data_IF_563671732448
#
_entry.id   IF_563671732448
#
_cell.length_a   1.000
_cell.length_b   1.000
_cell.length_c   1.000
_cell.angle_alpha   90.00
_cell.angle_beta   90.00
_cell.angle_gamma   90.00
#
_symmetry.space_group_name_H-M   'P 1'
#
loop_
_entity.id
_entity.type
_entity.pdbx_description
1 polymer ?
#
# COMPACT_ATOMS: atom_id res chain seq x y z
N UNK A 1 44.98 14.98 2.42
CA UNK A 1 45.45 15.66 1.05
C UNK A 1 43.88 15.81 0.04
N UNK A 2 43.58 17.11 -0.16
CA UNK A 2 42.77 16.97 -1.38
C UNK A 2 41.67 16.67 -1.14
N UNK A 3 40.66 17.76 -0.43
CA UNK A 3 38.68 17.77 -1.23
C UNK A 3 38.14 19.23 -1.20
N UNK A 4 38.55 19.87 -2.29
CA UNK A 4 38.02 21.06 -2.58
C UNK A 4 36.70 21.19 -2.94
N UNK A 5 36.26 22.07 -2.31
CA UNK A 5 34.97 22.50 -2.44
C UNK A 5 34.33 23.61 -3.28
N UNK A 6 33.33 23.04 -3.79
CA UNK A 6 32.64 24.46 -4.85
C UNK A 6 30.79 24.70 -4.31
N UNK A 7 31.19 25.99 -4.05
CA UNK A 7 30.00 26.90 -3.43
C UNK A 7 28.73 26.91 -4.90
N UNK A 8 27.93 27.26 -4.26
CA UNK A 8 26.44 28.03 -4.97
C UNK A 8 26.32 29.43 -5.50
N UNK A 9 26.03 29.37 -6.81
CA UNK A 9 25.51 31.18 -7.73
C UNK A 9 24.19 31.67 -8.12
N UNK A 10 23.64 31.73 -7.38
CA UNK A 10 22.32 32.35 -7.84
C UNK A 10 22.92 33.42 -9.07
N UNK A 11 21.90 33.38 -9.86
CA UNK A 11 21.97 34.52 -11.11
C UNK A 11 20.64 35.08 -11.50
N UNK A 12 20.55 36.01 -11.35
CA UNK A 12 19.47 36.90 -11.52
C UNK A 12 19.39 37.76 -12.52
N UNK A 13 18.24 37.67 -13.71
CA UNK A 13 18.48 38.42 -15.13
C UNK A 13 17.55 39.49 -14.84
N UNK A 14 18.15 40.64 -15.38
CA UNK A 14 17.31 41.92 -15.95
C UNK A 14 16.79 41.95 -17.31
N UNK A 15 15.91 42.84 -17.68
CA UNK A 15 15.74 42.74 -18.91
C UNK A 15 16.52 43.88 -19.63
N UNK A 16 16.23 44.13 -21.07
CA UNK A 16 16.90 45.69 -21.68
C UNK A 16 16.20 45.78 -22.71
N UNK A 17 15.88 48.00 -22.62
CA UNK A 17 16.06 48.67 -23.23
C UNK A 17 15.03 48.64 -24.90
N UNK A 18 14.15 49.80 -25.20
CA UNK A 18 14.58 50.51 -26.32
C UNK A 18 13.25 51.48 -26.57
N UNK A 19 13.74 52.70 -26.55
CA UNK A 19 13.39 53.92 -27.15
C UNK A 19 13.75 54.43 -28.65
N UNK A 20 12.97 54.61 -29.30
CA UNK A 20 13.30 55.37 -30.70
C UNK A 20 11.73 56.75 -30.99
N UNK A 21 11.93 57.29 -31.19
CA UNK A 21 11.57 58.75 -31.87
C UNK A 21 11.30 59.07 -32.93
N UNK A 22 10.29 59.87 -33.37
CA UNK A 22 9.76 59.93 -34.75
C UNK A 22 8.28 60.99 -34.96
N UNK A 23 8.97 62.39 -35.23
CA UNK A 23 7.86 63.33 -34.60
C UNK A 23 6.78 64.11 -35.84
N UNK A 24 6.47 64.94 -35.95
CA UNK A 24 6.00 66.65 -36.68
C UNK A 24 4.99 66.43 -37.55
N UNK A 25 4.31 66.95 -37.99
CA UNK A 25 3.42 68.08 -38.16
C UNK A 25 2.67 68.13 -39.24
N UNK A 26 1.08 68.14 -39.83
CA UNK A 26 0.58 69.35 -39.19
C UNK A 26 -0.62 69.45 -40.54
N UNK A 27 -1.56 70.06 -40.17
CA UNK A 27 -2.45 71.23 -41.02
C UNK A 27 -3.98 70.50 -41.26
N UNK A 28 -5.07 71.15 -41.03
CA UNK A 28 -6.33 70.95 -41.32
C UNK A 28 -7.05 71.14 -43.00
N UNK A 29 -7.63 71.11 -43.28
CA UNK A 29 -7.97 71.16 -45.27
C UNK A 29 -9.42 70.66 -45.14
N UNK A 30 -10.98 71.30 -44.31
CA UNK A 30 -11.74 70.74 -44.77
C UNK A 30 -12.47 70.79 -46.29
N UNK A 31 -13.36 69.94 -46.67
CA UNK A 31 -14.27 69.63 -47.38
C UNK A 31 -15.40 69.26 -47.37
N UNK A 32 -16.61 70.13 -47.27
CA UNK A 32 -17.73 69.34 -47.20
C UNK A 32 -18.47 68.87 -48.62
N UNK A 33 -19.21 67.83 -48.72
CA UNK A 33 -20.23 67.38 -49.09
C UNK A 33 -20.80 66.15 -48.71
N UNK A 34 -22.11 66.68 -48.69
CA UNK A 34 -23.25 65.80 -48.95
C UNK A 34 -23.64 64.04 -48.70
N UNK A 35 -24.19 64.02 -47.37
CA UNK A 35 -24.68 63.07 -47.25
C UNK A 35 -26.25 62.69 -48.11
N UNK A 36 -26.29 61.21 -48.30
CA UNK A 36 -27.64 60.37 -48.98
C UNK A 36 -28.23 60.01 -47.52
N UNK A 37 -29.57 60.57 -47.39
CA UNK A 37 -30.82 59.92 -46.41
C UNK A 37 -30.57 58.40 -46.87
N UNK A 38 -30.40 57.77 -45.67
CA UNK A 38 -30.80 56.34 -46.25
C UNK A 38 -30.05 55.24 -44.53
N UNK A 39 -29.18 56.17 -43.88
CA UNK A 39 -28.40 55.06 -43.35
C UNK A 39 -28.61 55.93 -42.07
N UNK A 40 -29.58 56.57 -40.94
CA UNK A 40 -30.33 56.83 -40.57
C UNK A 40 -30.54 55.84 -39.20
N UNK A 41 -31.74 54.95 -40.09
CA UNK A 41 -33.02 54.19 -39.33
C UNK A 41 -31.73 53.07 -38.82
N UNK A 42 -30.84 52.87 -39.43
CA UNK A 42 -29.86 51.26 -38.68
C UNK A 42 -28.82 51.69 -38.04
N UNK A 43 -28.35 53.13 -37.77
CA UNK A 43 -27.78 53.54 -36.39
C UNK A 43 -28.75 53.48 -35.04
N UNK A 44 -30.19 54.02 -34.99
CA UNK A 44 -31.29 54.23 -34.33
C UNK A 44 -31.66 52.64 -33.69
N UNK A 45 -31.94 51.64 -34.51
CA UNK A 45 -32.09 50.31 -33.80
C UNK A 45 -30.92 49.68 -33.55
N UNK A 46 -29.55 50.04 -34.16
CA UNK A 46 -28.10 49.00 -33.34
C UNK A 46 -28.04 49.93 -32.17
N UNK A 47 -28.23 51.05 -31.95
CA UNK A 47 -28.13 52.13 -30.34
C UNK A 47 -29.07 51.67 -29.78
N UNK A 48 -30.61 51.24 -29.65
CA UNK A 48 -31.50 50.77 -29.14
C UNK A 48 -31.08 49.09 -28.73
N UNK A 49 -30.49 48.37 -29.41
CA UNK A 49 -30.22 47.23 -29.31
C UNK A 49 -28.63 46.93 -27.96
N UNK A 50 -28.09 47.91 -28.43
CA UNK A 50 -26.93 48.53 -27.51
C UNK A 50 -27.08 48.74 -26.15
N UNK A 51 -28.03 49.84 -25.99
CA UNK A 51 -28.99 50.06 -24.87
C UNK A 51 -29.46 49.23 -24.39
N UNK A 52 -30.57 48.23 -25.00
CA UNK A 52 -31.10 47.12 -24.05
C UNK A 52 -29.73 46.08 -23.27
N UNK A 53 -29.18 45.41 -24.51
CA UNK A 53 -27.96 44.96 -24.12
C UNK A 53 -26.90 45.47 -22.74
N UNK A 54 -26.76 46.75 -22.85
CA UNK A 54 -26.63 47.58 -21.75
C UNK A 54 -27.13 47.51 -20.42
N UNK A 55 -28.77 47.39 -20.66
CA UNK A 55 -29.38 47.33 -19.72
C UNK A 55 -29.77 45.93 -19.34
N UNK A 56 -29.63 44.69 -19.93
CA UNK A 56 -29.38 43.42 -19.23
C UNK A 56 -28.22 42.97 -18.97
N UNK A 57 -27.01 43.37 -19.20
CA UNK A 57 -25.65 43.41 -19.02
C UNK A 57 -25.89 43.82 -17.35
N UNK A 58 -26.38 45.41 -17.58
CA UNK A 58 -26.45 46.14 -16.12
C UNK A 58 -27.80 45.43 -14.95
N UNK A 59 -28.51 44.65 -15.40
CA UNK A 59 -29.66 44.09 -14.54
C UNK A 59 -29.00 42.98 -13.89
N UNK A 60 -28.48 41.92 -15.21
CA UNK A 60 -27.13 40.87 -14.38
C UNK A 60 -26.32 40.91 -13.75
N UNK A 61 -25.67 42.18 -13.75
CA UNK A 61 -24.25 42.55 -13.15
C UNK A 61 -25.02 42.79 -11.64
N UNK A 62 -26.08 44.24 -11.76
CA UNK A 62 -27.00 44.67 -10.41
C UNK A 62 -27.27 42.78 -9.28
N UNK A 63 -27.91 41.86 -10.69
CA UNK A 63 -28.49 40.48 -10.15
C UNK A 63 -27.04 39.92 -9.30
N UNK A 64 -26.11 39.85 -10.20
CA UNK A 64 -24.96 39.23 -9.66
C UNK A 64 -24.00 39.81 -8.74
N UNK A 65 -24.20 41.56 -8.15
CA UNK A 65 -24.23 41.73 -7.10
C UNK A 65 -25.10 42.39 -6.23
N UNK A 66 -26.20 42.11 -6.21
CA UNK A 66 -27.05 41.82 -5.36
C UNK A 66 -27.59 40.32 -5.07
N UNK A 67 -26.73 39.93 -4.79
CA UNK A 67 -27.34 38.46 -4.06
C UNK A 67 -28.67 37.37 -4.94
N UNK A 68 -28.13 36.49 -5.19
CA UNK A 68 -28.61 35.15 -4.94
C UNK A 68 -27.78 34.14 -4.04
N UNK A 69 -27.06 34.66 -2.89
CA UNK A 69 -26.28 34.05 -1.73
C UNK A 69 -27.43 33.09 -0.82
N UNK A 70 -28.03 32.55 -1.97
CA UNK A 70 -29.07 31.28 -1.48
C UNK A 70 -28.84 29.87 -1.66
N UNK A 71 -27.66 29.44 -2.05
CA UNK A 71 -27.04 28.05 -2.23
C UNK A 71 -25.78 27.63 -1.47
N UNK A 72 -25.11 28.25 -1.35
CA UNK A 72 -23.67 28.24 -1.25
C UNK A 72 -23.66 28.08 0.25
N UNK A 73 -24.21 29.36 1.43
CA UNK A 73 -24.39 28.89 2.75
C UNK A 73 -24.65 27.74 3.40
N UNK A 74 -25.62 27.58 2.49
CA UNK A 74 -26.71 26.02 3.16
C UNK A 74 -25.81 25.11 2.57
N UNK A 75 -25.25 24.98 1.14
CA UNK A 75 -24.35 23.76 1.15
C UNK A 75 -22.86 23.37 1.90
N UNK A 76 -22.50 24.96 2.49
CA UNK A 76 -21.34 25.12 3.13
C UNK A 76 -21.68 24.46 4.77
N UNK A 77 -22.88 25.05 5.30
CA UNK A 77 -22.91 24.51 6.34
C UNK A 77 -23.19 22.89 6.20
N UNK A 78 -24.32 22.41 5.57
CA UNK A 78 -24.49 21.26 5.61
C UNK A 78 -23.05 20.75 5.49
N UNK A 79 -22.38 20.54 4.58
CA UNK A 79 -20.64 20.43 4.61
C UNK A 79 -19.93 20.28 5.85
N UNK A 80 -20.08 21.68 6.67
CA UNK A 80 -19.37 22.17 8.30
C UNK A 80 -20.24 20.71 8.63
N UNK A 81 -21.32 20.70 8.78
CA UNK A 81 -22.07 19.56 9.78
C UNK A 81 -21.67 18.12 9.77
N UNK A 82 -21.65 18.11 8.28
CA UNK A 82 -21.21 16.80 8.12
C UNK A 82 -19.77 16.57 8.78
N UNK A 83 -18.84 17.23 8.49
CA UNK A 83 -17.43 17.55 9.06
C UNK A 83 -17.16 17.11 10.47
N UNK A 84 -18.36 18.05 11.43
CA UNK A 84 -18.54 18.06 12.83
C UNK A 84 -19.53 16.84 13.27
N UNK A 85 -20.07 16.25 12.22
CA UNK A 85 -20.87 15.11 12.89
C UNK A 85 -19.74 14.01 12.81
N UNK A 86 -18.86 13.79 11.36
CA UNK A 86 -17.92 13.22 11.18
C UNK A 86 -16.68 13.24 12.00
N UNK A 87 -16.11 14.49 12.50
CA UNK A 87 -15.23 14.11 13.51
C UNK A 87 -15.96 14.12 15.09
N UNK A 88 -16.90 14.22 15.10
CA UNK A 88 -17.80 13.80 16.70
C UNK A 88 -18.34 11.73 16.40
N UNK A 89 -18.29 11.15 15.06
CA UNK A 89 -18.45 9.98 15.37
C UNK A 89 -16.83 9.49 15.06
N UNK A 90 -16.02 9.82 14.55
CA UNK A 90 -14.31 9.85 15.14
C UNK A 90 -14.00 9.86 16.17
N UNK A 91 -14.21 10.53 16.95
CA UNK A 91 -14.39 11.31 18.28
C UNK A 91 -14.85 10.13 19.09
N UNK A 92 -15.90 9.46 18.80
CA UNK A 92 -16.89 8.68 19.90
C UNK A 92 -16.33 7.26 19.11
N UNK A 93 -16.00 7.18 18.40
CA UNK A 93 -15.13 5.73 18.07
C UNK A 93 -13.92 5.95 18.41
N UNK A 94 -12.86 6.58 18.58
CA UNK A 94 -11.72 6.88 19.33
C UNK A 94 -11.86 6.75 20.93
N UNK A 95 -13.21 7.16 21.00
CA UNK A 95 -13.48 7.44 22.67
C UNK A 95 -14.13 5.98 23.19
N UNK A 96 -14.34 4.78 22.74
CA UNK A 96 -14.68 3.78 22.77
C UNK A 96 -13.63 2.87 23.78
N UNK A 97 -12.46 3.41 24.41
CA UNK A 97 -12.71 3.02 25.74
C UNK A 97 -13.27 3.15 26.52
N UNK A 98 -14.15 2.23 27.02
CA UNK A 98 -15.06 1.93 28.27
C UNK A 98 -13.85 2.15 29.50
N UNK A 99 -14.18 3.35 30.45
CA UNK A 99 -13.45 3.43 31.53
C UNK A 99 -14.08 2.06 32.21
N UNK A 100 -14.72 2.03 32.33
CA UNK A 100 -15.34 0.53 33.12
C UNK A 100 -15.25 -0.88 32.63
N UNK A 101 -14.41 -1.01 31.53
CA UNK A 101 -14.37 -2.46 30.87
C UNK A 101 -13.50 -2.93 32.00
N UNK A 102 -14.27 -3.90 32.59
CA UNK A 102 -13.70 -4.61 33.51
C UNK A 102 -12.03 -5.09 33.29
N UNK A 103 -11.53 -5.32 31.91
CA UNK A 103 -10.76 -5.98 31.36
C UNK A 103 -9.70 -5.34 31.60
N UNK A 104 -9.61 -4.04 31.32
CA UNK A 104 -8.68 -2.64 31.26
C UNK A 104 -8.52 -2.19 32.92
N UNK A 105 -9.07 -2.54 33.79
CA UNK A 105 -8.99 -2.28 35.22
C UNK A 105 -8.05 -3.52 35.82
N UNK A 106 -8.04 -4.92 34.63
CA UNK A 106 -6.88 -5.37 35.31
C UNK A 106 -5.66 -5.33 34.02
N UNK A 107 -5.16 -4.48 34.24
CA UNK A 107 -3.59 -4.67 33.54
C UNK A 107 -3.13 -5.91 33.83
N UNK A 108 -3.52 -6.67 33.81
CA UNK A 108 -2.39 -7.97 33.70
C UNK A 108 -1.42 -8.13 34.22
N UNK A 109 -0.60 -7.80 35.45
CA UNK A 109 -0.09 -7.90 36.03
C UNK A 109 0.68 -9.35 35.57
N UNK A 110 1.39 -9.74 34.56
CA UNK A 110 1.69 -10.83 33.72
C UNK A 110 3.04 -10.99 35.52
N UNK A 111 2.77 -12.03 35.86
CA UNK A 111 3.45 -12.18 36.63
C UNK A 111 4.62 -12.95 36.25
N UNK A 112 5.58 -12.28 36.58
CA UNK A 112 7.44 -12.52 35.40
C UNK A 112 7.35 -13.93 35.94
N UNK A 113 6.90 -14.95 36.37
CA UNK A 113 7.42 -15.93 36.98
C UNK A 113 6.39 -17.15 36.16
N UNK A 114 5.79 -16.83 35.24
CA UNK A 114 4.61 -17.07 34.15
C UNK A 114 5.54 -17.09 32.51
N UNK A 115 5.70 -18.23 32.06
CA UNK A 115 5.89 -18.07 31.06
C UNK A 115 4.65 -17.85 29.89
N UNK A 116 4.98 -16.81 29.29
CA UNK A 116 3.56 -16.60 27.59
C UNK A 116 3.74 -17.88 27.21
N UNK A 117 1.91 -18.25 26.67
CA UNK A 117 2.17 -19.40 25.62
C UNK A 117 1.06 -18.69 24.66
N UNK A 118 1.38 -19.60 23.50
CA UNK A 118 -0.21 -18.92 22.30
C UNK A 118 -0.85 -19.90 22.25
N UNK A 119 -0.83 -20.42 23.64
CA UNK A 119 -2.39 -21.88 23.49
C UNK A 119 -1.41 -23.17 24.17
N UNK A 120 -2.74 -23.68 24.28
CA UNK A 120 -2.43 -24.90 24.88
C UNK A 120 -1.56 -25.67 23.90
N UNK A 121 -0.45 -26.42 24.12
CA UNK A 121 0.94 -27.70 23.34
C UNK A 121 -0.47 -28.38 22.54
N UNK A 122 -0.19 -28.68 21.60
CA UNK A 122 -0.34 -29.19 20.29
C UNK A 122 1.09 -30.26 20.06
N UNK A 123 0.80 -31.55 19.69
CA UNK A 123 1.73 -32.21 19.36
C UNK A 123 1.88 -33.10 18.01
N UNK A 124 0.77 -33.37 17.45
CA UNK A 124 0.18 -34.30 16.73
C UNK A 124 -0.89 -33.49 15.75
N UNK A 125 -0.18 -32.27 15.28
CA UNK A 125 -1.26 -31.95 14.33
C UNK A 125 -0.80 -31.89 12.70
N UNK A 126 0.13 -32.54 12.48
CA UNK A 126 0.22 -33.22 11.11
C UNK A 126 -0.43 -34.74 11.04
N UNK A 127 -1.16 -35.90 11.99
CA UNK A 127 -1.77 -36.43 12.14
C UNK A 127 -3.43 -36.36 12.07
N UNK A 128 -3.77 -35.03 13.06
CA UNK A 128 -4.76 -34.61 13.14
C UNK A 128 -5.24 -33.87 12.11
N UNK A 129 -4.33 -32.80 11.08
CA UNK A 129 -4.61 -32.61 9.94
C UNK A 129 -4.82 -33.14 8.91
N UNK A 130 -4.20 -34.24 8.81
CA UNK A 130 -4.08 -36.17 7.77
C UNK A 130 -5.27 -36.36 7.40
N UNK A 131 -5.77 -36.82 8.91
CA UNK A 131 -7.67 -37.74 9.32
C UNK A 131 -8.15 -36.20 8.56
N UNK A 132 -8.44 -35.16 9.32
CA UNK A 132 -9.44 -33.97 8.69
C UNK A 132 -9.25 -34.27 7.08
N UNK A 133 -8.15 -34.18 6.47
CA UNK A 133 -8.43 -34.02 5.08
C UNK A 133 -8.79 -35.15 4.50
N UNK A 134 -8.55 -36.39 4.71
CA UNK A 134 -9.05 -37.79 4.46
C UNK A 134 -10.17 -37.67 4.90
N UNK A 135 -11.30 -36.58 5.10
CA UNK A 135 -12.56 -36.48 5.39
C UNK A 135 -13.44 -35.89 5.50
N UNK A 136 -12.60 -34.76 4.80
CA UNK A 136 -13.30 -33.26 3.66
C UNK A 136 -12.25 -33.08 2.67
N UNK A 137 -12.83 -34.21 1.51
CA UNK A 137 -12.24 -33.99 0.18
C UNK A 137 -12.86 -33.10 -0.52
N UNK A 138 -13.71 -32.59 -0.40
CA UNK A 138 -14.21 -30.96 -0.56
C UNK A 138 -13.46 -30.13 -0.36
N UNK A 139 -12.65 -30.54 0.49
CA UNK A 139 -11.49 -29.19 0.86
C UNK A 139 -10.24 -29.41 0.84
N UNK A 140 -9.90 -30.18 -0.45
CA UNK A 140 -8.11 -30.22 -0.51
C UNK A 140 -7.57 -29.01 -0.42
N UNK A 141 -6.25 -29.59 0.21
CA UNK A 141 -4.89 -28.79 0.45
C UNK A 141 -4.29 -28.63 -0.90
N UNK A 142 -4.28 -29.40 -1.73
CA UNK A 142 -3.99 -29.10 -3.43
C UNK A 142 -5.30 -29.00 -4.57
N UNK A 143 -5.17 -28.04 -5.07
CA UNK A 143 -6.24 -27.78 -6.21
C UNK A 143 -5.49 -27.21 -7.69
N UNK A 144 -5.29 -28.78 -8.46
CA UNK A 144 -4.80 -28.31 -9.76
C UNK A 144 -3.41 -28.48 -9.73
N UNK A 145 -2.41 -29.24 -8.96
CA UNK A 145 -1.40 -29.31 -8.26
C UNK A 145 -0.91 -28.14 -7.90
N UNK A 146 -1.52 -26.79 -7.38
CA UNK A 146 -1.32 -25.97 -6.81
C UNK A 146 -1.91 -25.59 -5.09
N UNK A 147 -0.57 -25.65 -4.32
CA UNK A 147 -1.01 -25.80 -3.58
C UNK A 147 -2.25 -24.34 -2.89
N UNK A 148 -3.10 -24.80 -1.80
CA UNK A 148 -3.65 -23.50 -1.11
C UNK A 148 -3.35 -22.59 -0.04
N UNK A 149 -2.97 -21.36 -1.20
CA UNK A 149 -2.59 -20.11 -0.11
C UNK A 149 -3.69 -19.53 0.79
N UNK A 150 -3.73 -19.02 2.10
CA UNK A 150 -4.42 -17.87 2.64
C UNK A 150 -3.59 -16.74 3.00
N UNK A 151 -3.57 -15.80 2.42
CA UNK A 151 -3.14 -14.66 2.61
C UNK A 151 -3.75 -13.80 3.59
N UNK A 152 -2.62 -13.44 4.58
CA UNK A 152 -3.55 -12.83 6.00
C UNK A 152 -2.39 -11.41 6.17
N UNK A 153 -3.43 -10.25 6.03
CA UNK A 153 -3.05 -9.01 6.51
C UNK A 153 -3.63 -8.49 7.74
N UNK A 154 -3.68 -7.54 8.09
CA UNK A 154 -4.27 -6.61 9.36
C UNK A 154 -3.57 -5.08 9.46
N UNK A 155 -4.82 -4.60 10.08
CA UNK A 155 -4.43 -3.26 10.80
C UNK A 155 -4.95 -3.03 12.23
N UNK A 156 -4.60 -2.06 13.23
CA UNK A 156 -5.04 -1.92 14.02
C UNK A 156 -7.08 -1.37 13.80
N UNK A 157 -7.51 -1.90 15.28
CA UNK A 157 -8.93 -1.88 14.83
C UNK A 157 -9.35 0.18 14.95
N UNK A 158 -8.64 1.07 15.56
CA UNK A 158 -8.94 1.81 15.62
C UNK A 158 -8.83 2.70 14.27
N UNK A 159 -9.40 3.92 14.04
CA UNK A 159 -8.86 4.71 12.94
C UNK A 159 -7.28 5.60 13.00
N UNK A 160 -6.67 5.57 12.22
CA UNK A 160 -4.61 5.91 12.18
C UNK A 160 -5.27 7.11 12.83
N UNK A 161 -3.78 7.49 13.46
CA UNK A 161 -3.28 8.92 14.16
C UNK A 161 -3.54 9.83 13.38
N UNK A 162 -3.32 9.39 11.73
CA UNK A 162 -3.64 10.79 10.60
C UNK A 162 -4.58 9.95 9.27
N UNK A 163 -5.51 10.38 9.42
CA UNK A 163 -7.23 9.81 8.53
C UNK A 163 -6.33 9.50 7.42
N UNK A 164 -5.12 10.05 6.59
CA UNK A 164 -4.71 9.87 5.30
C UNK A 164 -4.30 8.33 5.48
N UNK A 165 -3.95 7.41 6.75
CA UNK A 165 -3.43 6.18 7.01
C UNK A 165 -4.10 5.31 6.35
N UNK A 166 -5.73 5.82 6.80
CA UNK A 166 -6.71 5.13 6.41
C UNK A 166 -7.16 4.61 5.10
N UNK A 167 -6.36 6.22 4.39
CA UNK A 167 -6.53 5.87 2.84
C UNK A 167 -5.98 5.14 2.15
N UNK A 168 -4.18 4.92 2.68
CA UNK A 168 -3.52 4.46 2.19
C UNK A 168 -3.64 2.81 2.65
N UNK A 169 -4.18 2.40 3.87
CA UNK A 169 -4.67 1.05 3.79
C UNK A 169 -5.78 0.17 2.93
N UNK A 170 -6.77 1.31 2.41
CA UNK A 170 -7.61 0.77 1.97
C UNK A 170 -6.96 0.70 0.06
N UNK A 171 -5.86 1.88 0.04
CA UNK A 171 -5.22 1.28 -1.29
C UNK A 171 -4.75 0.02 -1.40
N UNK A 172 -3.92 -0.35 0.23
CA UNK A 172 -3.19 -1.66 0.12
C UNK A 172 -4.13 -2.99 0.38
N UNK A 173 -5.10 -2.73 0.79
CA UNK A 173 -5.94 -3.66 0.61
C UNK A 173 -6.55 -4.17 -0.57
N UNK A 174 -6.69 -3.05 -1.63
CA UNK A 174 -7.32 -3.21 -2.60
C UNK A 174 -6.38 -3.98 -3.65
N UNK A 175 -4.92 -3.17 -3.71
CA UNK A 175 -3.84 -3.95 -4.34
C UNK A 175 -3.68 -5.26 -4.28
N UNK A 176 -3.70 -6.04 -2.75
CA UNK A 176 -3.93 -7.46 -2.65
C UNK A 176 -4.65 -7.80 -2.88
N UNK A 177 -6.30 -7.23 -2.92
CA UNK A 177 -7.45 -8.03 -3.80
C UNK A 177 -7.16 -8.48 -5.26
N UNK A 178 -6.65 -7.33 -5.59
CA UNK A 178 -6.43 -7.28 -7.27
C UNK A 178 -5.59 -8.84 -7.31
N UNK A 179 -4.34 -8.77 -6.77
CA UNK A 179 -2.98 -9.92 -6.71
C UNK A 179 -3.91 -11.03 -6.86
N UNK A 180 -4.79 -11.19 -5.23
CA UNK A 180 -5.17 -12.51 -4.71
C UNK A 180 -6.40 -13.36 -5.93
N UNK A 181 -6.73 -12.20 -6.53
CA UNK A 181 -8.29 -12.65 -7.28
C UNK A 181 -7.81 -13.09 -8.77
N UNK A 182 -6.26 -12.48 -9.06
CA UNK A 182 -6.06 -12.64 -9.83
C UNK A 182 -5.54 -14.52 -9.81
N UNK A 183 -4.78 -14.54 -9.09
CA UNK A 183 -3.94 -15.90 -8.62
C UNK A 183 -4.71 -17.09 -7.95
N UNK A 184 -5.71 -16.83 -7.69
CA UNK A 184 -7.13 -17.81 -6.48
C UNK A 184 -6.32 -18.01 -5.22
N UNK A 185 -6.39 -16.86 -4.80
CA UNK A 185 -5.61 -16.89 -3.10
C UNK A 185 -7.02 -16.43 -2.43
N UNK A 186 -7.33 -16.86 -1.15
CA UNK A 186 -7.91 -16.04 -0.16
C UNK A 186 -7.36 -15.58 0.66
N UNK A 187 -7.83 -14.72 1.36
CA UNK A 187 -7.41 -12.81 2.29
C UNK A 187 -8.42 -13.15 3.04
N UNK A 188 -7.59 -13.28 4.50
CA UNK A 188 -7.88 -12.75 5.59
C UNK A 188 -7.62 -11.43 5.88
N UNK A 189 -8.06 -10.45 6.23
CA UNK A 189 -8.12 -9.33 7.11
C UNK A 189 -8.39 -9.16 8.19
N UNK A 190 -7.64 -9.02 9.24
CA UNK A 190 -7.61 -8.99 10.45
C UNK A 190 -7.48 -7.76 11.02
N UNK A 191 -8.43 -6.92 11.84
CA UNK A 191 -9.04 -5.58 12.87
C UNK A 191 -9.13 -6.05 14.19
N UNK A 192 -8.43 -7.38 14.84
CA UNK A 192 -9.38 -7.45 16.23
C UNK A 192 -7.87 -7.69 17.07
N UNK A 193 -7.74 -7.37 18.05
CA UNK A 193 -6.73 -7.94 19.50
C UNK A 193 -7.39 -9.38 19.66
N UNK A 194 -6.43 -10.37 19.13
CA UNK A 194 -6.36 -12.03 19.52
C UNK A 194 -6.07 -11.81 21.10
N UNK A 195 -5.23 -11.05 21.39
CA UNK A 195 -4.25 -11.48 22.50
C UNK A 195 -3.86 -9.60 23.17
N UNK A 196 -3.84 -9.62 24.15
CA UNK A 196 -3.89 -7.76 24.88
C UNK A 196 -2.31 -8.05 25.12
N UNK A 197 -1.45 -8.82 25.13
CA UNK A 197 -0.27 -8.95 25.07
C UNK A 197 0.80 -9.22 23.93
N UNK A 198 0.33 -9.93 23.07
CA UNK A 198 0.78 -9.39 21.72
C UNK A 198 0.38 -8.73 20.71
N UNK A 199 0.63 -7.15 21.54
CA UNK A 199 0.30 -6.10 20.25
C UNK A 199 1.16 -6.09 19.36
N UNK A 200 0.55 -4.96 18.39
CA UNK A 200 1.51 -3.95 17.60
C UNK A 200 1.94 -5.38 16.15
N UNK A 201 3.48 -5.14 16.10
CA UNK A 201 3.71 -6.25 15.63
C UNK A 201 3.81 -7.43 15.54
N UNK A 202 3.49 -7.92 16.81
CA UNK A 202 3.62 -9.34 17.33
C UNK A 202 2.29 -9.81 17.10
N UNK A 203 1.31 -9.10 17.04
CA UNK A 203 -0.02 -9.48 16.81
C UNK A 203 -0.30 -10.39 15.83
N UNK A 204 0.71 -10.70 14.69
CA UNK A 204 0.45 -11.97 13.72
C UNK A 204 0.52 -13.22 14.26
N UNK A 205 1.50 -13.31 15.14
CA UNK A 205 2.08 -14.65 15.74
C UNK A 205 0.11 -15.30 16.44
N UNK A 206 -0.23 -14.78 17.00
CA UNK A 206 -1.64 -15.48 17.68
C UNK A 206 -3.01 -15.81 16.76
N UNK A 207 -2.66 -14.85 15.62
CA UNK A 207 -3.82 -15.05 14.63
C UNK A 207 -3.21 -16.38 13.15
N UNK A 208 -1.85 -15.72 13.07
CA UNK A 208 -1.51 -17.16 12.50
C UNK A 208 -1.37 -18.68 12.98
N UNK A 209 -1.35 -18.65 14.19
CA UNK A 209 -1.72 -19.93 14.59
C UNK A 209 -3.09 -20.21 14.76
N UNK A 210 -3.77 -19.06 15.30
CA UNK A 210 -5.62 -19.42 15.06
C UNK A 210 -5.86 -19.91 13.58
N UNK A 211 -5.23 -18.95 12.40
CA UNK A 211 -5.83 -19.39 11.01
C UNK A 211 -5.33 -20.87 10.81
N UNK A 212 -4.15 -21.09 11.21
CA UNK A 212 -3.69 -22.66 11.03
C UNK A 212 -4.32 -23.60 11.33
N UNK A 213 -4.75 -23.67 12.90
CA UNK A 213 -5.73 -24.63 12.89
C UNK A 213 -6.84 -24.42 12.76
N UNK A 214 -7.48 -23.59 12.38
CA UNK A 214 -9.11 -23.15 12.12
C UNK A 214 -9.04 -23.52 10.14
N UNK A 215 -7.83 -23.78 9.50
CA UNK A 215 -7.79 -24.15 8.46
C UNK A 215 -7.27 -25.04 8.09
N UNK A 216 -7.27 -26.25 8.71
CA UNK A 216 -6.52 -27.47 8.16
C UNK A 216 -6.41 -27.82 6.33
N UNK A 217 -7.41 -27.08 5.77
CA UNK A 217 -7.49 -27.30 3.91
C UNK A 217 -6.17 -26.27 3.67
N UNK A 218 -5.90 -25.60 4.35
CA UNK A 218 -4.89 -24.39 3.58
C UNK A 218 -3.39 -25.10 4.24
N UNK A 219 -2.26 -25.06 2.92
CA UNK A 219 -1.19 -25.44 2.77
C UNK A 219 -0.36 -24.25 3.20
N UNK A 220 -0.58 -23.43 2.82
CA UNK A 220 0.43 -22.36 2.92
C UNK A 220 -0.45 -20.77 3.59
N UNK A 221 0.34 -20.50 4.82
CA UNK A 221 -0.68 -19.25 5.20
C UNK A 221 0.78 -18.28 4.82
N UNK A 222 0.39 -16.98 4.25
CA UNK A 222 1.22 -16.04 3.82
C UNK A 222 0.96 -14.69 4.63
N UNK A 223 1.80 -14.30 5.30
CA UNK A 223 1.46 -13.16 5.69
C UNK A 223 1.89 -12.14 5.20
N UNK A 224 1.15 -11.15 4.76
CA UNK A 224 1.87 -9.40 4.30
C UNK A 224 1.67 -8.61 5.10
N UNK A 225 2.75 -7.82 5.44
CA UNK A 225 2.26 -6.07 6.16
C UNK A 225 1.16 -5.12 5.77
N UNK A 226 0.24 -4.65 5.93
CA UNK A 226 -0.37 -3.54 5.30
C UNK A 226 0.38 -2.72 4.19
N UNK A 227 1.52 -2.04 4.64
CA UNK A 227 2.33 -1.46 4.01
C UNK A 227 3.31 -2.26 2.79
N UNK A 228 2.91 -3.38 2.50
CA UNK A 228 3.97 -4.24 1.60
C UNK A 228 2.57 -3.93 0.39
N UNK A 229 3.00 -3.49 -0.98
CA UNK A 229 2.24 -3.99 -1.85
C UNK A 229 2.65 -4.72 -2.49
N UNK A 230 1.80 -5.59 -3.49
CA UNK A 230 2.25 -6.46 -5.00
C UNK A 230 2.81 -4.94 -5.73
N UNK A 231 3.56 -5.59 -6.68
CA UNK A 231 3.99 -4.24 -7.23
C UNK A 231 4.60 -5.17 -8.79
N UNK A 232 4.43 -6.55 -9.12
CA UNK A 232 4.37 -7.35 -10.09
C UNK A 232 3.18 -8.42 -9.77
N UNK A 233 2.04 -7.85 -10.33
CA UNK A 233 0.56 -8.69 -10.68
C UNK A 233 0.92 -9.90 -11.49
N UNK A 234 1.02 -10.21 -12.19
CA UNK A 234 1.71 -11.30 -13.12
C UNK A 234 2.79 -12.65 -12.62
N UNK A 235 3.23 -12.27 -11.57
CA UNK A 235 4.64 -13.23 -10.79
C UNK A 235 3.38 -14.46 -10.00
N UNK A 236 4.14 -15.14 -10.02
CA UNK A 236 3.69 -16.68 -9.15
C UNK A 236 5.15 -17.23 -8.58
N UNK A 237 4.93 -17.25 -7.01
CA UNK A 237 5.45 -17.56 -5.77
C UNK A 237 6.09 -18.93 -6.21
N UNK A 238 6.98 -19.68 -7.02
CA UNK A 238 7.39 -20.62 -7.59
C UNK A 238 7.37 -21.85 -6.40
N UNK A 239 6.11 -21.98 -6.10
CA UNK A 239 5.89 -23.16 -4.95
C UNK A 239 6.84 -24.51 -4.68
N UNK A 240 7.11 -25.02 -5.75
CA UNK A 240 7.69 -26.20 -6.04
C UNK A 240 8.93 -25.93 -5.25
N UNK A 241 9.87 -24.64 -5.54
CA UNK A 241 11.15 -24.97 -4.80
C UNK A 241 11.12 -24.92 -3.06
N UNK A 242 10.04 -24.75 -2.54
CA UNK A 242 9.79 -24.91 -1.09
C UNK A 242 8.93 -26.14 -0.66
N UNK A 243 9.30 -27.38 -1.45
CA UNK A 243 8.57 -28.63 -1.18
C UNK A 243 9.02 -29.05 0.17
N UNK A 244 10.62 -28.84 0.48
CA UNK A 244 11.12 -29.65 1.75
C UNK A 244 11.08 -28.59 2.82
N UNK A 245 10.82 -27.15 3.12
CA UNK A 245 10.78 -26.32 3.87
C UNK A 245 9.23 -25.78 4.37
N UNK A 246 9.23 -25.33 5.25
CA UNK A 246 8.05 -25.00 5.88
C UNK A 246 8.04 -23.56 6.25
N UNK A 247 9.08 -22.72 6.23
CA UNK A 247 8.89 -21.30 6.18
C UNK A 247 10.28 -20.27 5.06
N UNK A 248 9.47 -19.54 4.33
CA UNK A 248 9.52 -19.26 3.40
C UNK A 248 9.41 -17.59 3.73
N UNK A 249 11.17 -17.16 3.44
CA UNK A 249 11.54 -15.74 3.99
C UNK A 249 12.62 -15.14 3.33
N UNK A 250 11.86 -13.50 2.79
CA UNK A 250 12.80 -13.14 1.73
C UNK A 250 14.17 -12.69 3.26
N UNK A 251 15.48 -12.78 2.65
CA UNK A 251 16.62 -12.68 3.29
C UNK A 251 17.87 -12.72 2.42
N UNK A 252 19.03 -12.33 3.05
CA UNK A 252 20.40 -12.28 2.70
C UNK A 252 21.32 -13.39 3.45
N UNK A 253 21.56 -14.57 3.01
CA UNK A 253 22.48 -15.30 3.85
C UNK A 253 23.62 -15.00 4.24
N UNK A 254 24.71 -13.81 3.74
CA UNK A 254 25.20 -13.16 4.42
C UNK A 254 25.28 -12.43 5.31
N UNK A 255 24.15 -11.84 5.00
CA UNK A 255 23.59 -10.80 6.31
C UNK A 255 23.21 -11.72 7.53
N UNK A 256 22.31 -13.21 7.21
CA UNK A 256 21.86 -13.64 8.71
C UNK A 256 23.81 -14.20 8.96
N UNK A 257 23.99 -15.00 8.30
CA UNK A 257 25.05 -15.96 9.10
C UNK A 257 26.51 -15.71 9.09
N UNK A 258 27.11 -14.23 8.74
CA UNK A 258 28.00 -13.79 9.09
C UNK A 258 28.25 -12.54 9.69
N UNK A 259 27.33 -11.82 9.05
CA UNK A 259 26.97 -10.57 9.85
C UNK A 259 26.57 -10.34 10.66
N UNK A 260 25.03 -11.31 11.23
CA UNK A 260 24.04 -11.55 12.13
C UNK A 260 23.23 -10.18 12.47
N UNK A 261 23.23 -9.75 11.22
CA UNK A 261 22.33 -8.43 11.05
C UNK A 261 20.82 -8.69 11.38
N UNK A 262 20.54 -7.39 12.30
CA UNK A 262 18.91 -7.29 12.30
C UNK A 262 18.10 -7.21 10.72
N UNK A 263 18.56 -6.63 9.83
CA UNK A 263 17.87 -6.80 8.15
C UNK A 263 17.88 -7.78 7.50
N UNK A 264 18.99 -8.88 8.16
CA UNK A 264 18.86 -9.52 7.14
C UNK A 264 18.01 -10.70 7.15
N UNK A 265 16.58 -10.42 7.30
CA UNK A 265 15.44 -11.57 7.40
C UNK A 265 14.44 -9.98 7.20
N UNK A 266 13.16 -9.92 6.38
CA UNK A 266 11.94 -9.85 6.55
C UNK A 266 10.67 -10.13 6.89
N UNK A 267 10.41 -9.83 8.28
CA UNK A 267 8.88 -10.87 8.67
C UNK A 267 7.35 -10.06 8.21
N UNK A 268 7.63 -8.69 7.27
CA UNK A 268 6.58 -8.24 6.89
C UNK A 268 5.82 -9.42 5.44
N UNK A 269 6.63 -10.05 5.08
CA UNK A 269 6.12 -11.07 3.90
C UNK A 269 7.00 -12.56 3.95
N UNK A 270 5.85 -13.27 4.11
CA UNK A 270 6.66 -14.76 4.19
C UNK A 270 5.74 -15.92 4.79
N UNK A 271 5.85 -17.21 3.93
CA UNK A 271 5.12 -17.66 4.52
C UNK A 271 5.46 -19.58 5.40
N UNK A 272 4.41 -19.99 5.99
CA UNK A 272 4.35 -20.86 6.64
C UNK A 272 3.49 -21.71 6.10
N UNK A 273 4.21 -23.09 6.01
CA UNK A 273 3.14 -24.05 6.15
C UNK A 273 2.25 -24.81 7.44
N UNK A 274 1.21 -24.86 6.71
CA UNK A 274 0.10 -25.74 7.83
C UNK A 274 1.37 -27.02 8.20
N UNK A 275 1.44 -26.95 9.55
CA UNK A 275 2.38 -28.39 9.50
C UNK A 275 2.43 -28.44 11.05
N UNK A 276 2.92 -29.61 12.03
CA UNK A 276 3.01 -29.06 13.63
C UNK A 276 4.75 -28.26 13.29
N UNK A 277 5.62 -28.38 12.74
CA UNK A 277 7.21 -27.75 12.92
C UNK A 277 6.70 -26.32 12.96
N UNK A 278 5.63 -25.72 12.42
CA UNK A 278 5.34 -24.00 12.40
C UNK A 278 4.43 -24.09 13.33
N UNK A 279 3.91 -25.02 14.12
CA UNK A 279 3.19 -24.67 15.44
C UNK A 279 4.18 -24.49 16.64
N UNK A 280 5.39 -24.98 16.40
CA UNK A 280 6.37 -25.45 17.49
C UNK A 280 6.93 -23.88 17.29
N UNK A 281 7.21 -23.46 16.03
CA UNK A 281 8.27 -22.50 15.79
C UNK A 281 7.46 -21.22 16.59
N UNK A 282 6.29 -20.99 16.27
CA UNK A 282 5.44 -20.17 16.75
C UNK A 282 5.10 -19.94 18.26
N UNK A 283 5.73 -21.26 19.14
CA UNK A 283 5.89 -21.29 20.48
C UNK A 283 7.34 -20.96 21.05
N UNK A 284 8.23 -20.91 20.19
CA UNK A 284 9.78 -20.87 20.34
C UNK A 284 9.90 -19.13 20.35
N UNK A 285 8.90 -18.72 19.57
CA UNK A 285 8.81 -16.91 18.64
C UNK A 285 8.16 -16.42 19.26
N UNK A 286 7.32 -16.52 19.48
CA UNK A 286 6.50 -15.79 20.93
C UNK A 286 6.92 -15.09 22.34
N UNK A 287 7.92 -16.53 22.99
CA UNK A 287 9.01 -15.60 24.32
C UNK A 287 8.98 -14.28 24.42
N UNK A 288 9.45 -13.70 23.73
CA UNK A 288 9.86 -12.07 23.16
C UNK A 288 9.00 -11.18 22.86
N UNK A 289 7.85 -11.50 23.27
CA UNK A 289 6.64 -10.56 22.55
C UNK A 289 5.89 -9.77 23.32
N UNK A 290 5.36 -10.62 24.13
CA UNK A 290 4.71 -10.19 25.72
C UNK A 290 5.22 -8.54 25.93
N UNK A 291 4.33 -7.75 25.85
CA UNK A 291 4.67 -6.02 26.09
C UNK A 291 5.15 -6.05 27.44
N UNK A 292 5.76 -4.44 27.47
CA UNK A 292 6.26 -4.06 28.82
C UNK A 292 7.25 -5.05 29.36
N UNK A 293 7.93 -4.86 30.77
CA UNK A 293 9.23 -5.44 30.88
C UNK A 293 9.94 -6.55 30.16
N UNK A 294 9.28 -7.47 29.86
CA UNK A 294 9.54 -8.50 29.21
C UNK A 294 10.30 -8.13 27.75
N UNK A 295 9.21 -7.57 26.42
CA UNK A 295 9.52 -6.88 25.54
C UNK A 295 10.35 -6.12 25.41
N UNK A 296 10.82 -5.54 26.20
CA UNK A 296 12.08 -4.10 26.95
C UNK A 296 13.33 -4.67 27.13
N UNK A 297 13.28 -5.58 28.41
CA UNK A 297 14.56 -6.76 28.68
C UNK A 297 14.96 -7.48 27.04
N UNK A 298 13.97 -7.95 26.31
CA UNK A 298 14.66 -8.69 25.30
C UNK A 298 15.12 -8.08 24.04
N UNK A 299 14.46 -6.82 23.74
CA UNK A 299 14.87 -5.91 22.97
C UNK A 299 16.07 -5.31 23.49
N UNK A 300 16.82 -5.23 24.99
CA UNK A 300 17.88 -5.24 25.21
C UNK A 300 19.13 -6.23 24.89
N UNK A 301 18.36 -7.61 24.83
CA UNK A 301 19.22 -8.22 24.34
C UNK A 301 19.21 -8.65 22.84
N UNK A 302 18.12 -8.46 21.79
CA UNK A 302 18.10 -8.10 20.83
C UNK A 302 19.82 -6.96 20.08
N UNK A 303 19.48 -6.33 20.70
CA UNK A 303 20.18 -5.30 20.38
C UNK A 303 21.66 -5.40 20.74
N UNK A 304 21.83 -6.18 21.96
CA UNK A 304 23.39 -6.83 22.21
C UNK A 304 24.04 -7.88 21.03
N UNK A 305 22.89 -8.68 21.02
CA UNK A 305 23.75 -9.83 19.78
C UNK A 305 22.70 -9.78 18.23
N UNK A 306 22.29 -8.34 17.73
CA UNK A 306 22.19 -8.11 16.17
C UNK A 306 22.61 -7.03 16.21
N UNK A 307 24.01 -6.88 15.01
CA UNK A 307 24.58 -6.20 14.11
C UNK A 307 23.68 -4.83 13.75
N UNK A 308 24.05 -4.11 14.41
CA UNK A 308 23.32 -2.52 13.88
C UNK A 308 21.60 -2.61 14.03
N UNK A 309 21.01 -2.89 15.01
CA UNK A 309 19.71 -3.30 15.40
C UNK A 309 19.74 -1.68 16.57
N UNK A 310 18.86 -0.54 16.19
CA UNK A 310 19.05 0.53 16.89
C UNK A 310 18.42 -0.13 18.80
N UNK A 311 18.59 0.79 19.69
CA UNK A 311 17.96 0.50 21.06
C UNK A 311 16.21 0.81 21.59
N UNK A 312 15.78 0.02 21.14
CA UNK A 312 14.14 -0.17 21.48
C UNK A 312 13.12 -1.61 21.53
N UNK A 313 12.51 -1.38 22.05
CA UNK A 313 11.61 -2.60 22.62
C UNK A 313 12.30 -3.68 21.36
N UNK A 314 11.59 -5.31 21.79
CA UNK A 314 11.57 -6.11 20.97
C UNK A 314 10.54 -6.00 20.10
N UNK A 315 11.07 -6.66 18.99
CA UNK A 315 10.30 -6.42 17.46
C UNK A 315 10.40 -8.23 17.07
N UNK A 316 9.15 -8.65 16.13
CA UNK A 316 9.31 -9.93 15.96
C UNK A 316 10.28 -10.60 15.09
N UNK A 317 11.05 -9.62 13.93
CA UNK A 317 11.84 -9.63 12.84
C UNK A 317 12.99 -10.03 13.69
N UNK A 318 13.67 -9.05 14.36
CA UNK A 318 14.80 -9.41 15.30
C UNK A 318 14.46 -10.46 16.01
N UNK A 319 13.51 -10.64 16.98
CA UNK A 319 13.61 -12.01 17.73
C UNK A 319 13.58 -13.78 16.54
N UNK A 320 13.25 -13.32 15.47
CA UNK A 320 12.83 -14.64 14.77
C UNK A 320 14.54 -14.90 14.07
N UNK A 321 14.99 -13.87 13.81
CA UNK A 321 16.61 -13.73 13.41
C UNK A 321 17.69 -14.49 14.57
N UNK A 322 17.44 -13.59 15.67
CA UNK A 322 18.13 -14.25 16.84
C UNK A 322 17.46 -15.24 17.21
N UNK A 323 16.96 -16.00 16.97
CA UNK A 323 16.23 -17.74 17.22
C UNK A 323 16.83 -18.56 16.13
N UNK A 324 16.91 -18.20 14.96
CA UNK A 324 17.77 -18.83 13.76
C UNK A 324 18.87 -19.06 13.69
N UNK A 325 19.54 -18.01 14.37
CA UNK A 325 20.94 -17.91 14.56
C UNK A 325 21.18 -18.74 15.72
N UNK A 326 20.50 -18.38 16.64
CA UNK A 326 21.11 -19.44 17.95
C UNK A 326 20.73 -20.64 18.44
N UNK A 327 19.15 -21.30 17.64
CA UNK A 327 18.72 -22.66 17.67
C UNK A 327 19.07 -22.93 15.76
N UNK A 328 20.47 -22.47 15.46
CA UNK A 328 20.57 -23.18 13.74
C UNK A 328 19.71 -24.65 13.54
N UNK A 329 20.67 -24.90 14.21
CA UNK A 329 20.46 -26.87 13.96
C UNK A 329 19.06 -27.67 14.01
N UNK A 330 18.56 -26.48 14.95
CA UNK A 330 17.05 -26.72 14.87
C UNK A 330 16.25 -26.45 14.11
N UNK A 331 15.91 -25.47 14.01
CA UNK A 331 15.11 -24.90 12.67
C UNK A 331 15.34 -24.34 11.71
N UNK A 332 16.67 -24.14 10.81
CA UNK A 332 17.11 -23.96 9.65
C UNK A 332 17.21 -24.83 8.87
N UNK A 333 16.90 -26.24 8.81
CA UNK A 333 16.55 -27.43 7.99
C UNK A 333 15.98 -27.17 7.30
N UNK A 334 14.22 -26.44 7.96
CA UNK A 334 13.19 -26.34 7.57
C UNK A 334 12.90 -24.53 6.94
N UNK A 335 14.24 -23.51 6.89
CA UNK A 335 13.84 -22.83 6.65
C UNK A 335 14.35 -22.12 5.15
N UNK A 336 13.86 -21.44 4.55
CA UNK A 336 14.37 -21.23 3.07
C UNK A 336 14.28 -19.55 2.93
N UNK A 337 15.95 -19.63 3.25
CA UNK A 337 15.80 -18.01 3.01
C UNK A 337 15.97 -17.35 1.20
N UNK A 338 14.83 -16.97 0.69
CA UNK A 338 14.42 -16.23 0.00
C UNK A 338 15.38 -15.09 -0.78
N UNK A 339 16.04 -14.99 -2.12
CA UNK A 339 16.86 -13.71 -2.60
C UNK A 339 17.08 -13.77 -4.28
N UNK A 340 16.29 -14.72 -4.61
CA UNK A 340 16.18 -14.68 -6.12
C UNK A 340 14.91 -13.97 -6.80
N UNK A 341 14.08 -13.61 -5.96
CA UNK A 341 13.18 -12.01 -5.95
C UNK A 341 12.58 -11.45 -5.01
N UNK A 342 11.60 -10.40 -5.03
CA UNK A 342 11.49 -9.78 -4.18
C UNK A 342 10.57 -9.86 -3.29
N UNK A 343 10.61 -11.45 -2.70
CA UNK A 343 9.29 -11.56 -1.27
C UNK A 343 8.93 -10.29 -0.43
N UNK A 344 9.60 -9.92 -0.10
CA UNK A 344 9.87 -8.26 0.29
C UNK A 344 10.82 -7.57 -0.68
N UNK A 345 10.96 -6.36 -0.76
CA UNK A 345 11.67 -5.62 -1.59
C UNK A 345 11.65 -3.99 -1.03
N UNK A 346 12.81 -3.50 -0.63
CA UNK A 346 13.14 -2.13 0.41
C UNK A 346 12.63 -1.21 -0.52
N UNK A 347 11.79 -0.64 -0.36
CA UNK A 347 10.88 0.65 -1.23
C UNK A 347 11.72 1.39 -1.56
N UNK A 348 12.55 1.98 -0.66
CA UNK A 348 13.80 2.89 -1.39
C UNK A 348 14.26 2.92 -2.21
N UNK A 349 15.06 1.91 -2.58
CA UNK A 349 15.69 1.42 -3.38
C UNK A 349 15.42 0.75 -4.63
N UNK A 350 13.62 0.93 -4.87
CA UNK A 350 13.05 0.50 -5.84
C UNK A 350 12.25 1.67 -6.69
N UNK A 351 11.18 2.66 -5.85
CA UNK A 351 10.46 3.38 -6.09
C UNK A 351 10.80 3.81 -7.39
N UNK A 352 12.08 4.71 -7.26
CA UNK A 352 12.83 5.98 -7.93
C UNK A 352 13.16 4.89 -9.27
N UNK A 353 13.08 3.42 -9.39
CA UNK A 353 13.28 3.00 -10.74
C UNK A 353 11.88 2.31 -11.59
N UNK A 354 10.82 3.39 -10.84
CA UNK A 354 9.61 2.17 -11.87
C UNK A 354 9.77 2.89 -13.36
N UNK A 355 10.03 3.92 -13.69
CA UNK A 355 9.53 4.34 -14.86
C UNK A 355 10.81 3.90 -15.60
N UNK A 356 11.90 3.28 -15.43
CA UNK A 356 12.72 2.74 -15.70
C UNK A 356 12.43 1.39 -16.22
N UNK A 357 12.24 0.48 -15.05
CA UNK A 357 11.10 -0.78 -15.06
C UNK A 357 10.09 -1.02 -16.42
N UNK A 358 9.39 0.30 -16.30
CA UNK A 358 8.45 0.35 -17.33
C UNK A 358 8.65 0.44 -18.57
N UNK A 359 10.07 0.90 -18.83
CA UNK A 359 10.71 1.52 -20.40
C UNK A 359 11.33 -0.47 -21.12
N UNK A 360 11.79 -0.59 -20.03
CA UNK A 360 13.22 -1.75 -20.03
C UNK A 360 12.65 -3.20 -19.88
N UNK A 361 11.38 -3.23 -18.97
CA UNK A 361 11.31 -4.64 -18.68
C UNK A 361 9.60 -5.00 -18.81
N UNK A 362 9.21 -6.15 -18.32
CA UNK A 362 7.66 -6.29 -17.77
C UNK A 362 7.59 -7.13 -16.95
N UNK A 363 5.98 -7.48 -16.25
CA UNK A 363 5.56 -8.16 -15.74
C UNK A 363 6.08 -9.01 -15.44
N UNK A 364 5.97 -10.45 -14.25
CA UNK A 364 6.20 -11.68 -14.01
C UNK A 364 7.64 -11.80 -13.54
N UNK A 365 8.63 -10.93 -13.34
CA UNK A 365 9.63 -11.40 -13.26
C UNK A 365 9.84 -11.55 -11.67
N UNK A 366 9.69 -10.82 -11.10
CA UNK A 366 9.54 -10.52 -9.46
C UNK A 366 10.94 -9.75 -8.83
N UNK A 367 12.14 -9.54 -9.55
CA UNK A 367 12.94 -9.31 -9.25
C UNK A 367 13.60 -7.62 -9.23
N UNK A 368 14.39 -7.37 -9.10
CA UNK A 368 14.80 -5.82 -9.49
C UNK A 368 14.19 -5.18 -10.77
N UNK A 369 14.12 -6.51 -11.60
CA UNK A 369 13.92 -6.03 -12.94
C UNK A 369 12.38 -5.23 -13.20
N UNK A 370 11.58 -6.28 -12.26
CA UNK A 370 10.19 -5.65 -12.07
C UNK A 370 9.76 -6.17 -10.64
N UNK A 371 10.09 -5.66 -9.33
CA UNK A 371 9.73 -6.41 -8.19
C UNK A 371 8.47 -6.82 -7.80
N UNK A 372 8.33 -8.28 -7.24
CA UNK A 372 7.33 -9.08 -6.92
C UNK A 372 6.54 -7.69 -5.73
N UNK A 373 7.27 -7.42 -4.26
CA UNK A 373 6.85 -6.98 -3.09
C UNK A 373 7.58 -5.51 -3.33
N UNK A 374 6.88 -4.28 -3.38
CA UNK A 374 7.35 -3.21 -3.00
C UNK A 374 6.76 -3.28 -1.34
N UNK A 375 7.97 -3.02 0.00
CA UNK A 375 7.40 -3.22 1.39
C UNK A 375 7.75 -1.59 2.08
N UNK A 376 6.96 -0.88 2.11
CA UNK A 376 7.07 0.63 3.33
C UNK A 376 7.71 0.36 4.24
N UNK A 377 8.62 -0.08 4.66
CA UNK A 377 9.11 -0.45 6.02
C UNK A 377 9.70 1.16 6.81
N UNK A 378 9.29 1.41 7.65
CA UNK A 378 9.58 2.37 8.53
C UNK A 378 8.87 3.93 8.02
N UNK A 379 7.63 3.88 6.92
CA UNK A 379 6.97 4.80 6.57
C UNK A 379 5.49 4.81 7.27
N UNK A 380 5.37 3.82 8.50
CA UNK A 380 3.96 4.03 9.21
C UNK A 380 2.99 4.72 9.35
N UNK A 381 2.14 4.82 7.99
CA UNK A 381 1.26 5.10 7.17
C UNK A 381 0.07 5.51 8.57
N UNK A 382 -0.30 4.85 9.03
CA UNK A 382 -1.40 4.66 10.12
C UNK A 382 -1.15 5.17 11.62
N UNK A 383 0.42 5.22 11.50
CA UNK A 383 1.03 5.97 13.22
C UNK A 383 1.19 7.09 12.85
N UNK A 384 1.81 7.66 14.23
CA UNK A 384 2.12 9.03 14.68
C UNK A 384 3.65 9.28 14.05
N UNK A 385 4.68 8.02 13.86
CA UNK A 385 6.50 8.39 14.17
C UNK A 385 6.40 7.15 13.09
N UNK A 386 7.30 8.04 12.03
CA UNK A 386 8.20 7.23 11.12
C UNK A 386 9.55 7.76 10.70
N UNK A 387 10.02 6.60 9.94
CA UNK A 387 11.72 6.57 10.07
C UNK A 387 12.46 7.38 9.03
N UNK A 388 11.29 7.93 7.89
CA UNK A 388 11.04 8.26 6.45
C UNK A 388 10.00 9.82 6.96
N UNK A 389 10.46 10.78 6.21
CA UNK A 389 9.78 11.71 5.57
C UNK A 389 8.16 11.14 5.03
N UNK A 390 7.14 11.77 6.25
CA UNK A 390 5.34 11.25 5.10
C UNK A 390 5.25 11.59 3.95
N UNK A 391 5.61 12.98 3.62
CA UNK A 391 5.62 13.29 2.39
C UNK A 391 6.05 12.20 1.04
N UNK A 392 7.40 11.53 1.59
CA UNK A 392 8.30 11.06 0.47
C UNK A 392 7.55 9.65 0.28
N UNK A 393 7.08 9.12 2.06
CA UNK A 393 6.59 7.82 1.90
C UNK A 393 4.51 8.31 0.79
N UNK A 394 3.70 8.68 1.24
CA UNK A 394 3.09 9.11 0.44
C UNK A 394 3.15 8.86 -0.94
N UNK A 395 3.89 9.59 -1.54
CA UNK A 395 4.20 10.09 -2.65
C UNK A 395 4.64 8.84 -3.70
N UNK A 396 5.57 7.93 -2.68
CA UNK A 396 5.90 6.41 -3.50
C UNK A 396 5.17 5.35 -3.24
N UNK A 397 4.22 5.27 -1.76
CA UNK A 397 3.20 4.57 -1.92
C UNK A 397 2.26 4.62 -2.89
N UNK A 398 2.16 5.98 -3.62
CA UNK A 398 0.98 6.13 -4.40
C UNK A 398 1.86 5.91 -6.03
N UNK A 399 2.76 6.10 -6.05
CA UNK A 399 3.74 5.77 -7.22
C UNK A 399 3.68 3.60 -7.26
N UNK A 400 4.22 3.32 -6.24
CA UNK A 400 4.00 1.49 -6.07
C UNK A 400 2.30 1.22 -6.19
N UNK A 401 1.66 1.57 -5.54
CA UNK A 401 -0.15 1.49 -5.88
C UNK A 401 -0.33 1.57 -7.64
N UNK A 402 0.12 2.68 -8.02
CA UNK A 402 -0.33 3.15 -9.48
C UNK A 402 0.24 2.46 -10.75
N UNK A 403 1.72 1.99 -10.23
CA UNK A 403 2.66 0.86 -11.02
C UNK A 403 1.98 -0.01 -10.95
N UNK A 404 0.87 -0.67 -9.98
CA UNK A 404 0.80 -1.75 -10.02
C UNK A 404 -0.89 -1.77 -10.29
N UNK A 405 -2.06 -1.23 -10.40
CA UNK A 405 -2.52 -0.91 -10.54
C UNK A 405 -3.02 -0.60 -11.93
N UNK A 406 -1.74 0.06 -12.62
CA UNK A 406 -1.59 0.14 -14.10
C UNK A 406 -1.53 -1.10 -14.85
N UNK A 407 -1.20 -2.45 -14.18
CA UNK A 407 -1.28 -3.38 -14.89
C UNK A 407 -2.51 -4.22 -14.67
N UNK A 408 -3.69 -3.97 -13.82
CA UNK A 408 -4.66 -4.54 -13.07
C UNK A 408 -5.90 -3.62 -14.38
N UNK A 409 -5.29 -2.04 -14.33
CA UNK A 409 -6.50 -1.80 -15.71
C UNK A 409 -5.70 -1.90 -17.11
N UNK A 410 -4.91 -2.14 -17.42
CA UNK A 410 -4.53 -2.47 -18.58
C UNK A 410 -5.57 -4.16 -19.12
N UNK A 411 -5.92 -4.31 -18.32
CA UNK A 411 -6.89 -5.55 -18.52
C UNK A 411 -8.18 -4.86 -19.35
N UNK A 412 -8.84 -3.74 -18.27
CA UNK A 412 -10.00 -2.88 -19.08
C UNK A 412 -9.50 -1.59 -19.82
N UNK A 413 -8.05 -1.48 -20.46
CA UNK A 413 -8.40 -0.65 -21.50
C UNK A 413 -7.50 0.91 -21.13
N UNK A 414 -7.42 0.65 -19.74
CA UNK A 414 -6.61 1.93 -18.81
C UNK A 414 -5.36 2.26 -18.48
N UNK A 415 -5.09 3.18 -18.22
CA UNK A 415 -3.67 3.56 -16.97
C UNK A 415 -3.71 4.51 -16.99
N UNK A 416 -3.04 4.69 -15.15
CA UNK A 416 -2.63 6.40 -14.95
C UNK A 416 -2.34 7.19 -15.89
N UNK A 417 -2.55 8.05 -15.66
CA UNK A 417 -1.76 9.63 -17.04
C UNK A 417 -0.62 9.56 -16.34
N UNK A 418 -0.16 9.51 -15.11
CA UNK A 418 1.06 9.17 -14.68
C UNK A 418 1.42 8.70 -13.08
N UNK A 419 2.25 7.88 -12.52
CA UNK A 419 2.35 7.41 -11.32
C UNK A 419 2.06 7.83 -10.29
N UNK A 420 2.06 9.22 -10.17
CA UNK A 420 1.63 10.05 -8.75
C UNK A 420 0.51 10.46 -8.89
N UNK A 421 -0.18 10.35 -10.57
CA UNK A 421 -1.86 10.83 -10.68
C UNK A 421 -2.62 9.76 -10.53
N UNK A 422 -3.74 10.39 -9.86
CA UNK A 422 -4.71 8.97 -9.31
C UNK A 422 -5.71 9.10 -11.11
N UNK A 423 -5.84 10.29 -11.84
CA UNK A 423 -6.49 9.99 -12.92
C UNK A 423 -5.96 9.17 -14.32
N UNK A 424 -6.84 8.51 -14.38
CA UNK A 424 -6.81 7.49 -15.42
C UNK A 424 -6.56 8.19 -16.99
N UNK A 425 -6.33 7.40 -17.93
CA UNK A 425 -6.53 7.69 -19.57
C UNK A 425 -6.76 6.16 -20.27
N UNK A 426 -7.53 6.57 -21.02
CA UNK A 426 -7.80 5.11 -22.11
C UNK A 426 -6.34 5.17 -23.18
N UNK A 427 -6.26 3.48 -23.06
CA UNK A 427 -4.92 3.53 -24.12
C UNK A 427 -5.44 2.38 -25.40
N UNK A 428 -7.10 2.13 -25.81
CA UNK A 428 -7.62 1.32 -26.36
C UNK A 428 -8.63 1.93 -26.73
N UNK A 429 -9.38 2.05 -28.01
CA UNK A 429 -10.76 2.66 -28.34
C UNK A 429 -11.83 1.44 -28.32
N UNK A 430 -13.15 2.08 -27.72
CA UNK A 430 -14.02 1.15 -27.57
C UNK A 430 -14.27 0.18 -28.82
N UNK A 431 -15.02 -1.33 -28.67
CA UNK A 431 -15.05 -1.85 -29.52
C UNK A 431 -16.43 -2.68 -29.78
N UNK A 432 -17.14 -2.88 -30.53
CA UNK A 432 -18.31 -3.35 -30.43
C UNK A 432 -17.79 -4.63 -30.42
N UNK A 433 -16.97 -5.26 -30.47
CA UNK A 433 -16.45 -6.83 -30.10
C UNK A 433 -15.22 -6.99 -29.46
N UNK A 434 -15.62 -6.87 -27.96
CA UNK A 434 -14.76 -7.07 -27.32
C UNK A 434 -14.25 -8.26 -26.87
N UNK A 435 -15.10 -9.15 -27.63
CA UNK A 435 -14.19 -10.62 -27.05
C UNK A 435 -13.44 -10.93 -28.38
N UNK A 436 -13.28 -10.46 -29.25
CA UNK A 436 -12.14 -10.59 -30.25
C UNK A 436 -10.99 -10.73 -30.34
N UNK A 437 -10.40 -9.69 -29.16
CA UNK A 437 -9.39 -9.37 -29.08
C UNK A 437 -8.90 -9.67 -27.37
N UNK A 438 -9.27 -10.96 -27.17
CA UNK A 438 -9.41 -10.93 -25.44
C UNK A 438 -7.77 -12.21 -25.03
N UNK A 439 -7.82 -13.06 -25.98
CA UNK A 439 -6.11 -13.41 -25.93
C UNK A 439 -4.92 -12.47 -26.12
N UNK A 440 -5.26 -11.37 -27.12
CA UNK A 440 -3.94 -10.58 -26.96
C UNK A 440 -3.74 -9.36 -25.99
N UNK A 441 -4.72 -9.48 -25.35
CA UNK A 441 -4.83 -8.61 -24.05
C UNK A 441 -4.96 -8.88 -22.61
N UNK A 442 -4.68 -10.18 -22.65
CA UNK A 442 -4.56 -10.94 -21.49
C UNK A 442 -5.56 -10.62 -20.56
N UNK A 443 -7.00 -10.47 -21.24
CA UNK A 443 -7.87 -9.99 -20.19
C UNK A 443 -8.52 -10.81 -19.53
N UNK A 444 -7.97 -12.47 -19.82
CA UNK A 444 -8.68 -13.46 -18.52
C UNK A 444 -7.65 -15.23 -19.13
N UNK A 445 -6.65 -15.47 -18.17
CA UNK A 445 -5.85 -16.65 -17.93
C UNK A 445 -5.11 -16.06 -16.73
N UNK A 446 -4.97 -17.08 -15.82
CA UNK A 446 -4.06 -17.23 -14.85
C UNK A 446 -3.70 -18.75 -15.96
N UNK A 447 -2.56 -18.84 -17.05
CA UNK A 447 -2.19 -20.16 -17.24
C UNK A 447 -2.36 -21.36 -16.84
N UNK A 448 -3.85 -21.62 -17.00
CA UNK A 448 -4.26 -23.23 -17.10
C UNK A 448 -3.51 -23.73 -18.23
N UNK A 449 -2.48 -24.47 -18.02
CA UNK A 449 -1.50 -25.32 -18.57
C UNK A 449 -2.43 -26.37 -19.25
N UNK A 450 -3.24 -26.46 -20.22
CA UNK A 450 -3.67 -27.85 -20.67
C UNK A 450 -2.62 -28.00 -21.37
N UNK A 451 -1.93 -28.70 -20.76
CA UNK A 451 -1.18 -29.77 -21.84
C UNK A 451 -1.43 -30.64 -22.39
N UNK A 452 -2.55 -30.14 -23.61
CA UNK A 452 -3.44 -31.18 -24.21
C UNK A 452 -2.41 -31.45 -25.69
N UNK A 453 -1.53 -32.49 -26.09
CA UNK A 453 -1.02 -32.89 -26.94
C UNK A 453 -1.89 -32.66 -28.19
N UNK A 454 -1.30 -31.95 -29.47
CA UNK A 454 -1.35 -32.21 -30.60
C UNK A 454 -0.96 -33.27 -31.21
N UNK A 455 -1.78 -34.39 -31.72
CA UNK A 455 -1.80 -35.34 -32.56
C UNK A 455 -1.52 -34.44 -34.02
#
# INVERSE_FOLDING_TARGET
MGQDTLTAQKRAGSLPTTTVNGGVRATAGGRTSLIPRGRQIHRTFNNIKITILCGLVTILVLRGTIGLNLSSSDADAVNQHLIEETNRILAEIRSDKDPNDPDELLESEINPNITYTLGPKITDWDGERKIWLDRNPEFPNYVNSKARILLVTGSPPNPCDNAIGDHYLLKAIKNKIDYCRLHGIEIVYNMAHLDKELAGYWAKLPLIRRLMLSHPEVEWIWWMDSDALFTDMSFEIPLSKYDNHNLVIHGYPDLLFNQKSWIALNTGSFLFRNCQWSLDLLDVWAPMGPKGPIRDEAGKILTANLKGRPAFEADDQSALIYLLISQKDEWMSKVFVENSYFLHGYWAGLVDRYEEMIEKYHPGLGDERWPFVTHFVGCKPCGSYGDYPVERCLSSMERAFNFADNQVLKLYGFRHKGLLSPKIKRIRNETVTPLEFVDQFDIRRPVHANSGSRS
#
